data_IF_986080545229
#
_entry.id   IF_986080545229
#
_cell.length_a   1.000
_cell.length_b   1.000
_cell.length_c   1.000
_cell.angle_alpha   90.00
_cell.angle_beta   90.00
_cell.angle_gamma   90.00
#
_symmetry.space_group_name_H-M   'P 1'
#
loop_
_entity.id
_entity.type
_entity.pdbx_description
1 polymer ?
#
# COMPACT_ATOMS: atom_id res chain seq x y z
N UNK A 1 18.89 5.05 -1.85
CA UNK A 1 17.53 4.90 -2.51
C UNK A 1 16.41 5.47 -2.28
N UNK A 2 15.71 6.24 -3.19
CA UNK A 2 14.69 6.76 -2.30
C UNK A 2 13.27 5.97 -3.25
N UNK A 3 12.52 4.80 -3.01
CA UNK A 3 11.41 4.39 -3.79
C UNK A 3 10.45 5.80 -3.76
N UNK A 4 10.15 5.54 -4.52
CA UNK A 4 8.63 6.27 -5.00
C UNK A 4 7.58 5.30 -5.26
N UNK A 5 6.75 5.02 -4.26
CA UNK A 5 5.84 3.93 -4.16
C UNK A 5 4.40 4.80 -4.72
N UNK A 6 3.77 4.61 -5.88
CA UNK A 6 2.49 5.26 -6.48
C UNK A 6 1.50 4.36 -6.67
N UNK A 7 0.59 4.31 -5.46
CA UNK A 7 -0.70 3.84 -5.45
C UNK A 7 -1.69 4.63 -6.67
N UNK A 8 -2.27 4.15 -7.29
CA UNK A 8 -3.35 4.68 -8.10
C UNK A 8 -4.51 3.47 -7.85
N UNK A 9 -4.90 3.75 -6.97
CA UNK A 9 -6.48 3.30 -7.01
C UNK A 9 -7.61 4.26 -7.72
N UNK A 10 -7.60 3.93 -8.98
CA UNK A 10 -9.05 3.56 -9.54
C UNK A 10 -10.33 3.38 -9.06
N UNK A 11 -10.26 3.38 -7.70
CA UNK A 11 -11.88 3.73 -7.18
C UNK A 11 -12.47 5.31 -6.79
N UNK A 12 -13.02 5.24 -7.18
CA UNK A 12 -14.20 6.32 -7.48
C UNK A 12 -13.98 7.56 -6.33
N UNK A 13 -12.67 7.18 -4.99
CA UNK A 13 -13.15 8.22 -4.36
C UNK A 13 -11.68 9.18 -3.75
N UNK A 14 -10.67 8.43 -3.83
CA UNK A 14 -9.84 9.46 -3.25
C UNK A 14 -8.00 9.19 -4.56
N UNK A 15 -7.59 10.45 -5.24
CA UNK A 15 -6.40 10.56 -5.92
C UNK A 15 -5.14 11.09 -6.06
N UNK A 16 -3.99 10.20 -5.85
CA UNK A 16 -2.67 10.74 -5.50
C UNK A 16 -2.27 10.97 -4.24
N UNK A 17 -1.39 10.10 -4.18
CA UNK A 17 -0.11 9.91 -2.52
C UNK A 17 1.48 10.25 -3.33
N UNK A 18 2.24 10.77 -2.69
CA UNK A 18 3.52 10.40 -3.07
C UNK A 18 3.80 10.11 -1.52
N UNK A 19 4.19 9.13 -1.27
CA UNK A 19 4.65 8.23 -0.04
C UNK A 19 6.49 8.41 -0.24
N UNK A 20 6.77 8.46 0.87
CA UNK A 20 8.16 8.22 1.43
C UNK A 20 8.31 7.01 2.74
N UNK A 21 9.62 6.04 1.97
CA UNK A 21 9.18 5.69 2.83
C UNK A 21 10.36 5.78 4.51
N UNK A 22 9.76 5.83 5.67
CA UNK A 22 10.41 5.80 6.70
C UNK A 22 11.46 4.80 7.39
N UNK A 23 13.12 4.97 7.00
CA UNK A 23 13.39 4.30 7.98
C UNK A 23 13.71 2.70 7.03
N UNK A 24 14.06 2.70 6.04
CA UNK A 24 14.77 1.49 5.77
C UNK A 24 16.48 1.12 6.31
N UNK A 25 16.06 1.20 7.79
CA UNK A 25 17.26 0.58 8.29
C UNK A 25 17.80 -0.92 7.67
N UNK A 26 18.74 -0.60 7.03
CA UNK A 26 19.64 -1.31 6.15
C UNK A 26 19.21 -2.75 6.00
N UNK A 27 18.46 -3.14 4.60
CA UNK A 27 18.33 -4.43 4.37
C UNK A 27 20.03 -5.12 4.17
N UNK A 28 20.03 -5.33 5.63
CA UNK A 28 20.85 -6.32 6.19
C UNK A 28 21.53 -7.45 5.50
N UNK A 29 22.44 -7.36 4.73
CA UNK A 29 23.46 -8.60 4.07
C UNK A 29 23.02 -9.96 4.11
N UNK A 30 22.57 -10.04 5.40
CA UNK A 30 22.43 -11.73 6.04
C UNK A 30 20.98 -11.73 5.55
N UNK A 31 20.73 -13.26 4.72
CA UNK A 31 19.87 -14.18 4.21
C UNK A 31 18.51 -13.67 5.67
N UNK A 32 17.40 -12.71 5.12
CA UNK A 32 16.78 -13.29 5.80
C UNK A 32 15.75 -14.43 5.55
N UNK A 33 16.11 -15.74 6.75
CA UNK A 33 15.32 -16.82 6.51
C UNK A 33 13.80 -16.73 6.98
N UNK A 34 13.21 -15.32 7.21
CA UNK A 34 11.88 -15.82 7.38
C UNK A 34 10.69 -15.17 6.61
N UNK A 35 11.89 -14.13 4.66
CA UNK A 35 10.88 -14.12 3.87
C UNK A 35 10.98 -15.25 2.98
N UNK A 36 9.34 -15.19 2.80
CA UNK A 36 9.21 -16.15 1.20
C UNK A 36 9.70 -15.95 -0.21
N UNK A 37 10.95 -16.49 -0.62
CA UNK A 37 11.61 -15.91 -2.03
C UNK A 37 10.81 -16.25 -2.94
N UNK A 38 9.10 -16.44 -2.99
CA UNK A 38 8.65 -16.59 -3.88
C UNK A 38 7.90 -14.96 -4.11
N UNK A 39 8.11 -14.26 -2.66
CA UNK A 39 7.51 -12.35 -3.23
C UNK A 39 9.14 -12.23 -3.53
N UNK A 40 10.04 -12.02 -4.04
CA UNK A 40 11.46 -11.54 -4.01
C UNK A 40 11.38 -10.57 -4.87
N UNK A 41 10.76 -10.36 -6.06
CA UNK A 41 10.40 -9.18 -6.95
C UNK A 41 9.00 -8.15 -6.45
N UNK A 42 9.05 -8.46 -4.93
CA UNK A 42 7.70 -7.46 -4.41
C UNK A 42 8.66 -7.31 -2.91
N UNK A 43 9.71 -7.37 -2.64
CA UNK A 43 10.62 -7.69 -1.50
C UNK A 43 10.88 -5.77 -0.93
N UNK A 44 10.66 -5.22 -2.20
CA UNK A 44 11.49 -3.61 -1.92
C UNK A 44 9.45 -3.07 -1.34
N UNK A 45 8.32 -3.38 -1.25
CA UNK A 45 7.18 -3.07 -0.63
C UNK A 45 7.09 -2.98 1.07
N UNK A 46 8.40 -4.13 1.34
CA UNK A 46 8.43 -4.39 2.71
C UNK A 46 8.82 -3.35 3.64
N UNK A 47 7.94 -3.09 4.24
CA UNK A 47 8.35 -1.85 5.24
C UNK A 47 6.65 -1.01 5.92
N UNK A 48 7.21 0.28 6.48
CA UNK A 48 6.62 1.41 6.98
C UNK A 48 6.37 2.37 5.82
N UNK A 49 5.91 2.95 5.15
CA UNK A 49 5.55 4.26 4.50
C UNK A 49 4.80 5.32 5.09
N UNK A 50 5.31 6.20 4.71
CA UNK A 50 4.49 7.57 5.37
C UNK A 50 4.34 8.64 3.76
N UNK A 51 3.31 8.97 4.07
CA UNK A 51 3.38 9.93 2.75
C UNK A 51 4.02 11.37 2.61
N UNK A 52 4.53 11.68 1.83
CA UNK A 52 5.88 13.06 1.73
C UNK A 52 4.09 13.95 1.94
N UNK A 53 3.30 13.51 0.87
CA UNK A 53 1.92 14.49 0.64
C UNK A 53 0.67 13.79 -0.01
N UNK A 54 -0.58 13.94 0.95
CA UNK A 54 -1.66 13.25 0.42
C UNK A 54 -2.96 14.63 -0.02
N UNK A 55 -3.35 14.34 -0.50
CA UNK A 55 -4.85 14.72 -0.67
C UNK A 55 -6.16 14.45 -1.71
N UNK A 56 -7.32 14.17 -1.11
CA UNK A 56 -8.30 13.67 -1.44
C UNK A 56 -8.70 14.48 -2.21
N UNK A 57 -9.19 14.41 -3.76
CA UNK A 57 -10.65 14.98 -4.63
C UNK A 57 -11.82 13.80 -5.29
N UNK A 58 -12.45 14.23 -5.11
CA UNK A 58 -13.80 13.47 -6.28
C UNK A 58 -14.77 14.72 -6.09
N UNK A 59 -15.61 14.47 -7.34
CA UNK A 59 -16.21 15.48 -7.81
C UNK A 59 -17.40 15.98 -7.14
N UNK A 60 -17.96 15.39 -6.06
CA UNK A 60 -19.21 15.55 -5.10
C UNK A 60 -18.53 16.16 -3.89
N UNK A 61 -17.93 16.39 -3.20
CA UNK A 61 -16.82 16.66 -1.85
C UNK A 61 -15.71 17.78 -2.21
N UNK A 62 -15.69 18.40 -1.28
CA UNK A 62 -14.85 19.27 -1.28
C UNK A 62 -12.79 18.89 -0.87
N UNK A 63 -12.10 19.53 -1.44
CA UNK A 63 -10.93 18.49 -1.64
C UNK A 63 -10.41 18.79 0.12
N UNK A 64 -9.72 17.78 0.43
CA UNK A 64 -8.66 17.97 1.75
C UNK A 64 -7.64 17.02 1.50
N UNK A 65 -7.10 17.58 3.02
CA UNK A 65 -5.60 17.04 2.99
C UNK A 65 -5.39 15.95 4.07
N UNK A 66 -4.27 15.20 4.11
CA UNK A 66 -4.37 13.70 4.98
C UNK A 66 -2.90 13.38 5.23
N UNK A 67 -2.37 12.44 6.33
CA UNK A 67 -1.36 12.09 6.40
C UNK A 67 -1.70 10.44 6.71
N UNK A 68 -1.10 9.39 5.50
CA UNK A 68 -0.97 8.59 5.48
C UNK A 68 -0.04 7.85 6.26
N UNK A 69 -0.41 6.31 6.86
CA UNK A 69 1.00 5.09 6.83
C UNK A 69 0.47 4.40 6.40
N UNK A 70 1.17 3.64 5.64
CA UNK A 70 1.33 2.52 5.13
C UNK A 70 2.16 1.41 5.62
N UNK A 71 1.59 0.02 6.03
CA UNK A 71 2.40 -0.82 6.62
C UNK A 71 2.34 -2.46 5.82
N UNK A 72 3.48 -2.71 5.20
CA UNK A 72 3.56 -3.69 4.20
C UNK A 72 4.37 -4.77 5.02
N UNK A 73 3.62 -6.18 5.55
CA UNK A 73 4.89 -6.84 6.40
C UNK A 73 4.71 -8.45 6.05
N UNK A 74 5.40 -9.45 6.28
CA UNK A 74 5.67 -10.69 5.70
C UNK A 74 5.70 -11.45 6.90
N UNK A 75 4.19 -12.72 6.93
CA UNK A 75 4.29 -13.55 7.77
C UNK A 75 5.85 -14.67 7.33
N UNK A 76 6.31 -15.60 8.57
CA UNK A 76 7.56 -16.29 8.01
C UNK A 76 6.87 -17.04 6.87
N UNK A 77 7.68 -16.99 6.25
CA UNK A 77 7.88 -18.16 4.79
C UNK A 77 6.26 -18.34 4.29
N UNK A 78 5.50 -17.07 4.45
CA UNK A 78 4.25 -17.19 3.88
C UNK A 78 3.95 -16.49 2.08
N UNK A 79 3.86 -16.80 1.12
CA UNK A 79 3.74 -15.82 -0.30
C UNK A 79 2.79 -14.82 -0.24
N UNK A 80 2.42 -13.91 0.76
CA UNK A 80 1.50 -13.12 0.64
C UNK A 80 2.12 -12.13 1.66
N UNK A 81 1.71 -10.49 1.63
CA UNK A 81 1.90 -9.38 2.63
C UNK A 81 0.89 -9.46 2.82
N UNK A 82 0.50 -8.92 4.77
CA UNK A 82 -0.19 -7.81 5.16
C UNK A 82 -0.45 -6.57 4.43
N UNK A 83 -0.86 -6.32 4.34
CA UNK A 83 -1.26 -4.61 4.04
C UNK A 83 -2.26 -3.75 4.98
N UNK A 84 -1.43 -2.94 5.84
CA UNK A 84 -2.67 -1.85 6.39
C UNK A 84 -2.13 -0.20 6.12
N UNK A 85 -3.32 0.51 5.82
CA UNK A 85 -3.05 1.82 5.53
C UNK A 85 -3.64 2.10 6.44
N UNK A 86 -3.44 3.27 7.17
CA UNK A 86 -4.25 4.59 7.95
C UNK A 86 -4.28 5.47 7.47
N UNK A 87 -5.21 6.29 7.98
CA UNK A 87 -5.19 7.82 7.37
C UNK A 87 -5.27 9.26 8.46
N UNK A 88 -4.88 10.00 8.61
CA UNK A 88 -5.12 11.10 9.62
C UNK A 88 -5.43 12.35 8.72
N UNK A 89 -6.48 12.84 9.86
CA UNK A 89 -6.60 14.45 9.05
C UNK A 89 -5.44 15.10 9.16
N UNK A 90 -4.90 16.09 8.24
CA UNK A 90 -3.57 17.35 8.62
C UNK A 90 -3.78 18.40 9.15
N UNK A 91 -4.83 18.78 10.42
CA UNK A 91 -5.25 19.67 11.32
C UNK A 91 -4.17 19.79 12.70
N UNK A 92 -4.02 20.42 13.00
CA UNK A 92 -3.91 20.26 14.56
C UNK A 92 -4.54 19.65 15.78
N UNK A 93 -5.57 19.23 16.02
CA UNK A 93 -5.91 17.94 16.58
C UNK A 93 -6.35 16.83 15.49
N UNK A 94 -5.29 15.68 15.34
CA UNK A 94 -5.40 14.78 14.63
C UNK A 94 -6.32 14.19 15.33
N UNK A 95 -7.30 13.62 13.83
CA UNK A 95 -8.35 12.55 13.79
C UNK A 95 -8.18 11.01 13.00
N UNK A 96 -8.58 10.47 13.71
CA UNK A 96 -8.96 8.65 12.68
C UNK A 96 -9.66 9.23 11.35
N UNK A 97 -8.97 9.36 9.94
CA UNK A 97 -10.28 9.25 8.95
C UNK A 97 -10.14 7.46 8.19
N UNK A 98 -9.46 7.42 7.30
CA UNK A 98 -10.19 6.26 6.05
C UNK A 98 -9.28 5.03 6.70
N UNK A 99 -9.13 3.81 6.51
CA UNK A 99 -8.39 2.60 7.43
C UNK A 99 -9.05 1.54 6.49
N UNK A 100 -7.53 1.06 5.95
CA UNK A 100 -7.88 -0.85 4.85
C UNK A 100 -6.72 -1.41 5.07
N UNK A 101 -7.26 -3.04 5.29
CA UNK A 101 -6.18 -4.13 5.83
C UNK A 101 -6.46 -5.06 5.14
N UNK A 102 -5.84 -6.01 4.36
CA UNK A 102 -5.51 -7.07 3.87
C UNK A 102 -4.80 -7.51 3.18
N UNK A 103 -4.42 -8.51 2.34
CA UNK A 103 -3.41 -9.13 1.71
C UNK A 103 -3.09 -8.91 0.71
N UNK A 104 -1.71 -8.77 -0.18
CA UNK A 104 -0.80 -8.34 -1.44
C UNK A 104 -0.74 -9.74 -1.56
N UNK A 105 -1.19 -10.81 -2.81
CA UNK A 105 -0.61 -11.68 -3.42
C UNK A 105 0.17 -11.84 -4.92
N UNK A 106 1.40 -12.52 -4.85
CA UNK A 106 2.22 -12.56 -6.02
C UNK A 106 1.12 -13.77 -6.71
N UNK A 107 0.75 -13.46 -7.97
CA UNK A 107 0.10 -14.75 -8.54
C UNK A 107 0.75 -14.98 -9.99
N UNK A 108 0.59 -15.93 -10.48
CA UNK A 108 1.39 -16.41 -11.75
C UNK A 108 1.60 -15.15 -12.89
N UNK A 109 2.96 -15.32 -13.65
CA UNK A 109 2.89 -14.75 -14.62
C UNK A 109 2.86 -12.84 -14.16
N UNK A 110 3.70 -12.48 -13.06
CA UNK A 110 4.00 -11.06 -12.17
C UNK A 110 2.50 -10.86 -11.63
N UNK A 111 1.32 -11.25 -12.26
CA UNK A 111 0.08 -11.14 -11.69
C UNK A 111 0.37 -10.48 -10.15
N UNK A 112 -0.58 -9.31 -9.79
CA UNK A 112 -0.60 -9.01 -8.25
C UNK A 112 -2.06 -8.96 -8.21
N UNK A 113 -2.59 -9.78 -6.99
CA UNK A 113 -4.32 -9.32 -6.26
C UNK A 113 -3.74 -9.19 -5.30
N UNK A 114 -4.67 -7.49 -4.89
CA UNK A 114 -4.79 -6.60 -3.39
C UNK A 114 -6.72 -7.71 -3.26
N UNK A 115 -6.49 -7.73 -2.04
CA UNK A 115 -7.53 -7.89 -1.58
C UNK A 115 -7.57 -7.31 0.08
N UNK A 116 -8.74 -6.31 0.10
CA UNK A 116 -7.85 -5.24 1.18
C UNK A 116 -10.54 -5.40 1.73
N UNK A 117 -10.46 -4.87 3.15
CA UNK A 117 -11.63 -4.53 3.59
C UNK A 117 -11.42 -3.08 4.59
N UNK A 118 -12.08 -2.42 4.23
CA UNK A 118 -12.26 -1.03 4.80
C UNK A 118 -12.86 -0.66 5.57
N UNK A 119 -12.97 0.72 6.78
CA UNK A 119 -13.23 0.42 7.86
C UNK A 119 -14.74 1.01 7.23
N UNK A 120 -14.91 1.57 6.61
CA UNK A 120 -16.74 1.84 5.95
C UNK A 120 -17.63 0.63 5.33
N UNK A 121 -17.10 -0.06 5.78
CA UNK A 121 -18.10 -1.50 5.40
C UNK A 121 -17.67 -1.80 3.98
N UNK A 122 -16.90 -1.51 3.50
CA UNK A 122 -16.53 -1.83 1.96
C UNK A 122 -15.38 -3.24 1.66
N UNK A 123 -15.51 -4.12 0.92
CA UNK A 123 -14.25 -4.97 0.58
C UNK A 123 -13.92 -5.00 -0.93
N UNK A 124 -12.18 -4.96 -1.49
CA UNK A 124 -12.63 -4.86 -2.91
C UNK A 124 -11.29 -5.85 -3.00
N UNK A 125 -11.41 -6.41 -4.11
CA UNK A 125 -10.77 -7.06 -4.83
C UNK A 125 -10.30 -6.87 -5.90
N UNK A 126 -8.70 -6.56 -6.20
CA UNK A 126 -7.81 -5.40 -7.20
C UNK A 126 -6.80 -6.23 -8.20
N UNK A 127 -6.84 -6.57 -9.28
CA UNK A 127 -6.05 -7.48 -9.63
C UNK A 127 -5.04 -6.13 -10.58
N UNK A 128 -3.65 -6.69 -10.46
CA UNK A 128 -2.73 -5.88 -11.54
C UNK A 128 -1.83 -6.45 -11.77
N UNK A 129 -0.91 -5.68 -12.44
CA UNK A 129 0.63 -6.14 -12.94
C UNK A 129 1.92 -6.16 -12.39
N UNK A 130 2.68 -6.44 -12.15
CA UNK A 130 4.45 -5.91 -11.86
C UNK A 130 4.85 -5.60 -13.11
N UNK A 131 5.54 -4.66 -13.27
CA UNK A 131 6.59 -4.07 -14.26
C UNK A 131 7.48 -2.93 -13.48
N UNK A 132 8.60 -3.58 -13.28
CA UNK A 132 9.67 -3.37 -12.90
C UNK A 132 9.35 -3.23 -10.84
N UNK A 133 8.88 -1.61 -10.71
CA UNK A 133 8.75 -0.96 -9.70
C UNK A 133 7.28 -0.81 -9.27
N UNK A 134 6.23 -0.60 -10.73
CA UNK A 134 4.71 -0.14 -10.88
C UNK A 134 3.96 -1.01 -10.54
N UNK A 135 3.07 -1.45 -9.71
CA UNK A 135 1.76 -2.14 -9.77
C UNK A 135 0.75 -1.65 -10.04
N UNK A 136 0.05 -1.59 -11.19
CA UNK A 136 -0.71 -1.03 -11.75
C UNK A 136 -2.01 -2.01 -11.21
N UNK A 137 -3.68 -1.58 -10.68
CA UNK A 137 -4.33 -2.26 -10.00
C UNK A 137 -5.64 -1.80 -10.44
N UNK A 138 -6.43 -2.78 -10.95
CA UNK A 138 -7.73 -2.45 -11.12
C UNK A 138 -8.64 -3.23 -10.83
N UNK A 139 -9.98 -2.33 -10.24
CA UNK A 139 -10.71 -3.32 -9.16
C UNK A 139 -11.72 -4.13 -9.93
N UNK A 140 -11.81 -5.38 -9.53
CA UNK A 140 -12.46 -6.34 -9.79
C UNK A 140 -13.65 -6.81 -9.70
N UNK A 141 -14.51 -6.31 -8.45
CA UNK A 141 -15.21 -5.83 -7.65
C UNK A 141 -15.26 -5.16 -6.20
#
# INVERSE_FOLDING_TARGET
>A
MRYLFYQYLSFSLFNIYLFSCEGKEGINSRRDTSFNMSMNNLQWLKGTWKSISAQGIYPTINSFKYIETLSITQPKNKPYFNYLSNTINNEEIQQPMHCEYGFIRLLPNNSICLQLAHNFGVNTVEKGVLSDVVIFVLVVI
#
